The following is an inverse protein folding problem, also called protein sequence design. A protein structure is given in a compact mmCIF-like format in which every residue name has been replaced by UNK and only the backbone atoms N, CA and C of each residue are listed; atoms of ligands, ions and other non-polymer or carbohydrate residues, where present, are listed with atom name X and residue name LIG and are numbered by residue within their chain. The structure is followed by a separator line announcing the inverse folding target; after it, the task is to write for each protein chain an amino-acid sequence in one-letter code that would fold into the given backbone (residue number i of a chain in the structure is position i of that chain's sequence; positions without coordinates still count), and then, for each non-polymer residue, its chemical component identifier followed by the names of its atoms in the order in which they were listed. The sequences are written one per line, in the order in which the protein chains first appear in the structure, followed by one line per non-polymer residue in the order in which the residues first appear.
data_IF_264923475016
#
_entry.id   IF_264923475016
#
_cell.length_a   1.000
_cell.length_b   1.000
_cell.length_c   1.000
_cell.angle_alpha   90.00
_cell.angle_beta   90.00
_cell.angle_gamma   90.00
#
_symmetry.space_group_name_H-M   'P 1'
#
loop_
_entity.id
_entity.type
_entity.pdbx_description
1 polymer ?
#
# COMPACT_ATOMS: atom_id res chain seq x y z
N UNK A 1 -23.63 24.33 -3.26
CA UNK A 1 -24.13 24.19 -2.30
C UNK A 1 -23.76 24.62 -0.94
N UNK A 2 -24.37 25.35 -0.41
CA UNK A 2 -24.09 26.44 0.70
C UNK A 2 -23.61 25.34 1.74
N UNK A 3 -23.06 25.59 2.62
CA UNK A 3 -22.35 24.92 3.76
C UNK A 3 -23.72 25.86 4.98
N UNK A 4 -23.27 24.64 6.31
CA UNK A 4 -24.16 25.12 7.02
C UNK A 4 -23.20 26.18 8.04
N UNK A 5 -22.38 25.94 7.78
CA UNK A 5 -21.45 27.08 8.44
C UNK A 5 -22.38 28.80 7.71
N UNK A 6 -21.64 28.44 6.27
CA UNK A 6 -22.63 29.56 5.24
C UNK A 6 -24.12 30.11 5.83
N UNK A 7 -24.35 28.98 6.04
CA UNK A 7 -26.39 29.40 6.79
C UNK A 7 -26.20 29.88 7.43
N UNK A 8 -25.49 29.40 8.69
CA UNK A 8 -25.47 29.98 9.82
C UNK A 8 -24.82 31.53 9.83
N UNK A 9 -23.94 31.53 9.51
CA UNK A 9 -23.20 32.67 8.87
C UNK A 9 -24.37 34.11 9.14
N UNK A 10 -24.94 33.41 7.39
CA UNK A 10 -25.60 34.79 6.78
C UNK A 10 -27.08 34.83 7.66
N UNK A 11 -27.74 34.05 8.71
CA UNK A 11 -28.70 33.99 9.45
C UNK A 11 -28.39 34.91 10.49
N UNK A 12 -27.00 34.66 11.45
CA UNK A 12 -26.88 35.37 12.46
C UNK A 12 -26.40 37.22 12.14
N UNK A 13 -26.19 37.21 10.62
CA UNK A 13 -26.04 38.40 10.11
C UNK A 13 -26.70 39.48 10.03
N UNK A 14 -28.36 38.93 9.44
CA UNK A 14 -29.48 39.13 8.90
C UNK A 14 -30.34 39.93 10.40
N UNK A 15 -29.59 39.60 11.43
CA UNK A 15 -30.15 39.81 13.18
C UNK A 15 -29.37 40.78 13.48
N UNK A 16 -28.46 41.17 12.84
CA UNK A 16 -27.84 42.59 13.37
C UNK A 16 -28.34 43.72 12.47
N UNK A 17 -28.59 44.80 13.63
CA UNK A 17 -28.85 46.10 13.05
C UNK A 17 -28.37 46.54 12.00
N UNK A 18 -29.37 47.49 11.74
CA UNK A 18 -28.36 48.64 10.54
C UNK A 18 -27.74 49.53 11.55
N UNK A 19 -26.57 49.77 11.53
CA UNK A 19 -25.65 50.91 12.26
C UNK A 19 -24.45 50.32 12.89
N UNK A 20 -24.56 48.65 13.68
CA UNK A 20 -23.36 47.99 14.35
C UNK A 20 -22.31 47.60 13.22
N UNK A 21 -21.55 48.82 13.10
CA UNK A 21 -20.42 48.11 11.60
C UNK A 21 -19.48 47.04 12.49
N UNK A 22 -19.41 47.61 13.66
CA UNK A 22 -18.14 46.75 14.45
C UNK A 22 -18.69 45.48 14.84
N UNK A 23 -19.69 44.59 15.29
CA UNK A 23 -20.15 43.97 15.51
C UNK A 23 -20.57 42.73 13.99
N UNK A 24 -20.72 43.49 12.39
CA UNK A 24 -20.76 42.91 11.65
C UNK A 24 -19.05 42.40 10.93
N UNK A 25 -18.36 43.56 11.69
CA UNK A 25 -16.65 42.92 11.56
C UNK A 25 -16.39 41.90 11.77
N UNK A 26 -16.71 41.59 13.30
CA UNK A 26 -15.86 40.33 14.01
C UNK A 26 -16.58 39.25 13.76
N UNK A 27 -18.05 39.38 13.72
CA UNK A 27 -18.55 38.32 12.85
C UNK A 27 -18.12 37.65 11.70
N UNK A 28 -18.18 38.58 10.63
CA UNK A 28 -16.97 38.44 9.37
C UNK A 28 -15.44 37.94 9.56
N UNK A 29 -15.23 38.28 10.39
CA UNK A 29 -13.56 37.38 10.81
C UNK A 29 -13.69 36.08 12.06
N UNK A 30 -14.35 36.41 12.39
CA UNK A 30 -14.88 34.65 13.03
C UNK A 30 -15.53 33.36 12.05
N UNK A 31 -16.26 34.11 11.19
CA UNK A 31 -16.70 33.37 10.18
C UNK A 31 -15.29 33.04 9.16
N UNK A 32 -14.96 33.67 8.75
CA UNK A 32 -13.27 33.36 8.01
C UNK A 32 -12.72 32.34 9.07
N UNK A 33 -12.55 32.44 9.64
CA UNK A 33 -11.22 31.54 10.88
C UNK A 33 -12.18 30.54 11.13
N UNK A 34 -13.32 30.25 11.17
CA UNK A 34 -14.22 29.20 11.07
C UNK A 34 -14.11 28.51 10.22
N UNK A 35 -14.41 28.92 8.69
CA UNK A 35 -13.80 28.74 7.00
C UNK A 35 -12.73 28.11 7.27
N UNK A 36 -11.63 28.74 7.38
CA UNK A 36 -10.44 28.00 7.37
C UNK A 36 -10.19 27.25 8.41
N UNK A 37 -10.24 26.75 9.20
CA UNK A 37 -10.32 26.10 10.32
C UNK A 37 -11.00 24.38 9.93
N UNK A 38 -12.34 24.52 9.33
CA UNK A 38 -13.22 23.84 8.64
C UNK A 38 -12.14 23.32 7.01
N UNK A 39 -11.73 24.06 6.41
CA UNK A 39 -11.57 24.20 4.73
C UNK A 39 -10.10 23.05 5.32
N UNK A 40 -9.29 23.24 6.13
CA UNK A 40 -8.07 22.26 6.59
C UNK A 40 -8.48 20.82 7.58
N UNK A 41 -8.88 21.00 8.01
CA UNK A 41 -9.98 19.76 9.15
C UNK A 41 -10.75 18.93 7.94
N UNK A 42 -10.00 17.48 7.80
CA UNK A 42 -10.24 16.68 7.09
C UNK A 42 -10.89 15.63 7.43
N UNK A 43 -11.81 15.53 8.64
CA UNK A 43 -12.47 15.15 9.10
C UNK A 43 -13.78 15.48 9.05
N UNK A 44 -14.06 16.91 8.67
CA UNK A 44 -15.10 17.60 8.52
C UNK A 44 -15.52 17.53 6.81
N UNK A 45 -15.00 17.25 5.98
CA UNK A 45 -14.57 16.73 4.41
C UNK A 45 -14.80 14.99 4.35
N UNK A 46 -14.69 14.04 5.13
CA UNK A 46 -14.90 12.75 4.99
C UNK A 46 -16.80 12.60 4.86
N UNK A 47 -17.05 12.22 3.31
CA UNK A 47 -18.36 11.43 3.28
C UNK A 47 -18.35 10.58 4.30
N UNK A 48 -19.47 10.58 4.93
CA UNK A 48 -20.34 9.62 6.01
C UNK A 48 -21.40 9.22 5.62
N UNK A 49 -21.70 7.72 5.92
CA UNK A 49 -22.73 6.99 5.75
C UNK A 49 -23.37 5.76 6.69
N UNK A 50 -24.15 5.38 6.40
CA UNK A 50 -25.05 3.81 7.45
C UNK A 50 -24.89 2.63 6.40
N UNK A 51 -24.19 1.76 7.02
CA UNK A 51 -24.04 0.30 6.87
C UNK A 51 -24.35 -0.65 7.96
N UNK A 52 -25.12 -1.67 7.10
CA UNK A 52 -25.13 -2.41 8.27
C UNK A 52 -24.22 -3.69 8.28
N UNK A 53 -23.61 -4.12 9.71
CA UNK A 53 -22.86 -4.78 9.44
C UNK A 53 -22.94 -5.65 9.79
N UNK A 54 -22.60 -7.17 9.34
CA UNK A 54 -22.86 -8.41 9.64
C UNK A 54 -21.68 -8.86 10.27
N UNK A 55 -21.58 -10.02 11.33
CA UNK A 55 -20.37 -10.45 12.31
C UNK A 55 -20.56 -11.84 12.09
N UNK A 56 -19.96 -13.02 11.98
CA UNK A 56 -20.23 -13.76 12.24
C UNK A 56 -18.76 -14.62 12.75
N UNK A 57 -18.89 -15.47 13.80
CA UNK A 57 -18.07 -16.30 14.10
C UNK A 57 -17.56 -17.29 14.26
N UNK A 58 -16.37 -17.61 13.85
CA UNK A 58 -15.78 -18.96 12.78
C UNK A 58 -14.92 -19.82 13.79
N UNK A 59 -14.71 -19.55 15.16
CA UNK A 59 -13.87 -19.89 16.10
C UNK A 59 -13.96 -21.40 15.97
N UNK A 60 -15.29 -22.43 16.17
CA UNK A 60 -15.39 -23.09 16.55
C UNK A 60 -16.37 -23.83 15.15
N UNK A 61 -16.04 -23.26 13.99
CA UNK A 61 -16.99 -23.90 12.98
C UNK A 61 -15.49 -25.02 11.88
N UNK A 62 -16.22 -25.75 11.16
CA UNK A 62 -15.71 -26.83 10.26
C UNK A 62 -16.77 -26.95 8.61
N UNK A 63 -17.53 -25.44 8.18
CA UNK A 63 -18.69 -25.68 7.71
C UNK A 63 -18.02 -24.19 6.79
N UNK A 64 -16.92 -24.04 6.67
CA UNK A 64 -16.40 -22.70 5.78
C UNK A 64 -14.82 -23.05 4.66
N UNK A 65 -14.47 -22.58 3.66
CA UNK A 65 -13.71 -22.25 3.18
C UNK A 65 -12.79 -20.79 2.84
N UNK A 66 -11.82 -20.89 3.41
CA UNK A 66 -10.89 -19.51 3.24
C UNK A 66 -10.23 -19.10 2.16
N UNK A 67 -10.72 -18.53 1.31
CA UNK A 67 -9.89 -17.74 -0.11
C UNK A 67 -8.95 -17.33 0.29
N UNK A 68 -8.14 -17.16 0.65
CA UNK A 68 -6.99 -15.96 0.71
C UNK A 68 -6.22 -15.62 -0.37
N UNK A 69 -6.29 -14.26 -0.59
CA UNK A 69 -5.40 -13.81 -1.96
C UNK A 69 -4.12 -13.34 -1.55
N UNK A 70 -2.61 -13.70 -1.30
CA UNK A 70 -2.06 -13.41 -0.50
C UNK A 70 -1.34 -12.34 -1.79
N UNK A 71 -1.53 -11.50 -0.53
CA UNK A 71 -0.61 -9.95 -1.27
C UNK A 71 0.68 -10.26 -1.18
N UNK A 72 1.61 -10.65 -2.05
CA UNK A 72 2.90 -10.51 -2.12
C UNK A 72 3.05 -9.56 -2.40
N UNK A 73 3.85 -8.87 -1.55
CA UNK A 73 4.36 -7.17 -1.85
C UNK A 73 5.81 -7.12 -2.36
N UNK A 74 5.10 -6.97 -3.72
CA UNK A 74 6.45 -7.47 -4.59
C UNK A 74 5.73 -7.11 -5.67
N UNK A 75 5.10 -6.02 -5.92
CA UNK A 75 3.96 -5.94 -6.53
C UNK A 75 2.97 -4.66 -7.32
N UNK A 76 3.25 -3.56 -7.10
CA UNK A 76 2.72 -2.21 -7.54
C UNK A 76 2.77 -2.07 -9.25
N UNK A 77 4.01 -3.64 -9.95
CA UNK A 77 3.80 -3.37 -11.31
C UNK A 77 3.10 -4.64 -12.19
N UNK A 78 3.17 -5.66 -11.68
CA UNK A 78 2.76 -7.51 -11.91
C UNK A 78 1.59 -7.54 -12.36
N UNK A 79 0.36 -7.35 -11.56
CA UNK A 79 -1.03 -7.84 -11.65
C UNK A 79 -1.99 -7.20 -12.80
N UNK A 80 -1.54 -6.37 -13.23
CA UNK A 80 -2.42 -5.57 -14.12
C UNK A 80 -2.09 -6.14 -15.93
N UNK A 81 -0.85 -7.07 -15.75
CA UNK A 81 -0.49 -7.79 -17.05
C UNK A 81 -1.12 -8.79 -17.50
N UNK A 82 -1.67 -9.60 -16.67
CA UNK A 82 -2.31 -10.53 -17.66
C UNK A 82 -3.48 -10.23 -18.43
N UNK A 83 -4.06 -9.04 -18.08
CA UNK A 83 -4.87 -8.39 -18.66
C UNK A 83 -5.09 -7.58 -19.39
N UNK A 84 -3.32 -7.38 -20.23
CA UNK A 84 -3.32 -6.12 -21.40
C UNK A 84 -2.17 -7.12 -22.17
N UNK A 85 -1.93 -8.36 -21.92
CA UNK A 85 -1.22 -9.04 -23.32
C UNK A 85 -2.25 -10.00 -23.54
N UNK A 86 -2.72 -9.91 -25.43
CA UNK A 86 -2.95 -10.72 -26.45
C UNK A 86 -2.75 -12.27 -26.24
N UNK A 87 -0.89 -12.21 -25.98
CA UNK A 87 0.28 -13.50 -25.92
C UNK A 87 1.04 -13.76 -25.09
N UNK A 88 1.58 -14.88 -25.49
CA UNK A 88 2.20 -15.44 -24.36
C UNK A 88 3.42 -15.14 -24.87
N UNK A 89 3.73 -14.58 -25.83
CA UNK A 89 5.46 -14.16 -26.01
C UNK A 89 5.59 -12.80 -25.50
N UNK A 90 4.61 -11.81 -26.14
CA UNK A 90 4.10 -10.36 -24.99
C UNK A 90 4.73 -11.03 -23.34
N UNK A 91 4.16 -11.33 -22.98
CA UNK A 91 4.01 -11.59 -21.34
C UNK A 91 5.42 -11.97 -20.90
N UNK A 92 6.21 -12.97 -21.60
CA UNK A 92 7.77 -13.19 -21.47
C UNK A 92 8.56 -12.25 -21.38
N UNK A 93 7.91 -11.22 -22.61
CA UNK A 93 9.14 -10.35 -23.07
C UNK A 93 9.05 -9.02 -21.91
N UNK A 94 7.92 -8.89 -21.01
CA UNK A 94 7.47 -8.10 -20.31
C UNK A 94 7.77 -9.01 -18.87
N UNK A 95 8.10 -9.90 -18.71
CA UNK A 95 8.70 -10.40 -16.78
C UNK A 95 10.52 -10.57 -17.31
N UNK A 96 10.95 -10.55 -18.71
CA UNK A 96 12.34 -10.78 -18.73
C UNK A 96 12.83 -8.98 -18.07
N UNK A 97 11.62 -7.83 -18.94
CA UNK A 97 11.95 -6.40 -18.70
C UNK A 97 12.15 -5.67 -17.36
N UNK A 98 10.91 -6.96 -16.47
CA UNK A 98 10.42 -6.77 -14.96
C UNK A 98 11.68 -7.01 -14.56
N UNK A 99 12.12 -8.41 -14.07
CA UNK A 99 13.16 -9.49 -13.91
C UNK A 99 14.62 -8.00 -13.84
N UNK A 100 14.92 -7.66 -15.34
CA UNK A 100 16.06 -6.49 -15.28
C UNK A 100 16.18 -5.17 -14.17
N UNK A 101 14.46 -4.74 -14.35
CA UNK A 101 14.12 -3.34 -13.67
C UNK A 101 14.28 -3.79 -11.60
N UNK A 102 14.07 -5.15 -11.76
CA UNK A 102 14.65 -5.34 -10.26
C UNK A 102 15.87 -5.96 -9.77
N UNK A 103 16.26 -6.30 -11.45
CA UNK A 103 17.97 -6.50 -10.76
C UNK A 103 18.78 -4.83 -10.54
N UNK A 104 18.28 -4.18 -11.67
CA UNK A 104 18.58 -2.77 -11.36
C UNK A 104 18.70 -1.61 -9.99
N UNK A 105 16.92 -2.16 -9.56
CA UNK A 105 16.26 -1.59 -9.06
C UNK A 105 17.98 -2.28 -7.17
N UNK A 106 17.93 -3.61 -6.99
CA UNK A 106 18.81 -4.22 -5.93
C UNK A 106 19.88 -3.54 -6.11
N UNK A 107 21.24 -3.64 -7.53
CA UNK A 107 22.48 -2.42 -7.59
C UNK A 107 22.96 -1.84 -7.11
N UNK A 108 21.09 -0.98 -6.56
CA UNK A 108 21.03 0.96 -6.60
C UNK A 108 20.57 0.81 -5.44
N UNK A 109 20.08 -0.06 -4.54
CA UNK A 109 19.51 -0.39 -2.99
C UNK A 109 20.72 0.04 -2.20
N UNK A 110 20.56 0.65 -1.01
CA UNK A 110 21.39 0.78 -0.15
C UNK A 110 21.28 -0.81 0.92
N UNK A 111 20.44 -0.93 0.99
CA UNK A 111 20.83 -2.70 1.67
C UNK A 111 21.28 -3.71 0.62
N UNK A 112 21.94 -3.48 -0.41
CA UNK A 112 22.85 -4.52 -1.07
C UNK A 112 24.29 -3.83 -0.67
N UNK A 113 25.03 -4.84 0.11
CA UNK A 113 25.82 -5.45 0.75
C UNK A 113 26.77 -6.17 0.21
N UNK A 114 27.71 -5.39 -0.60
CA UNK A 114 29.04 -6.16 -1.23
C UNK A 114 30.48 -6.11 -0.20
N UNK A 115 30.71 -7.16 0.50
CA UNK A 115 31.81 -7.64 0.80
C UNK A 115 33.05 -8.51 0.23
N UNK A 116 34.16 -7.36 0.14
CA UNK A 116 35.44 -7.88 -0.93
C UNK A 116 36.27 -8.88 0.47
N UNK A 117 36.32 -10.45 -0.27
CA UNK A 117 37.28 -10.95 0.30
C UNK A 117 38.39 -11.37 -1.05
N UNK A 118 39.55 -11.98 -0.01
CA UNK A 118 40.94 -12.48 -0.82
C UNK A 118 40.10 -13.08 -2.01
N UNK A 119 40.39 -13.07 -3.30
CA UNK A 119 39.44 -13.66 -4.09
C UNK A 119 37.87 -13.60 -4.77
N UNK A 120 37.34 -12.92 -3.80
CA UNK A 120 35.98 -12.91 -3.83
C UNK A 120 35.01 -11.54 -3.46
N UNK A 121 33.82 -11.60 -3.19
CA UNK A 121 33.10 -10.63 -3.28
C UNK A 121 31.85 -11.73 -2.80
N UNK A 122 31.74 -11.48 -1.46
CA UNK A 122 30.61 -11.80 -0.77
C UNK A 122 29.22 -10.96 -0.67
N UNK A 123 28.02 -11.55 -1.16
CA UNK A 123 26.97 -10.71 -1.41
C UNK A 123 25.92 -10.89 -0.37
N UNK A 124 25.24 -9.43 0.23
CA UNK A 124 24.23 -9.82 0.94
C UNK A 124 22.79 -8.12 0.58
N UNK A 125 22.01 -8.89 1.18
CA UNK A 125 20.88 -8.27 0.85
C UNK A 125 20.23 -7.70 2.50
N UNK A 126 20.09 -7.16 2.87
CA UNK A 126 18.92 -6.82 4.61
C UNK A 126 19.79 -7.71 5.05
N UNK A 127 21.52 -7.84 5.30
CA UNK A 127 22.07 -8.90 6.03
C UNK A 127 22.33 -9.99 6.11
N UNK A 128 21.14 -10.69 5.44
CA UNK A 128 21.47 -11.76 4.50
C UNK A 128 22.35 -12.21 3.67
N UNK A 129 22.90 -13.17 3.62
CA UNK A 129 24.35 -13.64 2.71
C UNK A 129 22.85 -14.48 1.64
N UNK A 130 23.46 -13.93 0.24
CA UNK A 130 22.92 -14.53 -0.85
C UNK A 130 23.77 -15.46 -1.80
N UNK A 131 25.29 -14.91 -2.02
CA UNK A 131 25.98 -16.19 -2.62
C UNK A 131 27.68 -15.26 -2.58
N UNK A 132 28.58 -15.96 -2.93
CA UNK A 132 30.24 -15.42 -3.15
C UNK A 132 30.36 -15.12 -4.75
N UNK A 133 30.93 -14.45 -5.15
CA UNK A 133 31.48 -14.82 -6.62
C UNK A 133 33.13 -14.25 -6.83
N UNK A 134 33.08 -15.32 -7.64
CA UNK A 134 35.05 -15.00 -7.49
C UNK A 134 35.38 -14.16 -8.39
N UNK A 135 36.21 -13.65 -7.71
CA UNK A 135 36.36 -12.16 -8.55
C UNK A 135 37.64 -12.17 -9.12
N UNK A 136 38.28 -13.27 -9.65
CA UNK A 136 39.90 -13.67 -10.24
C UNK A 136 40.67 -13.19 -9.89
N UNK A 137 40.91 -12.18 -9.07
CA UNK A 137 42.09 -11.41 -8.11
C UNK A 137 43.23 -12.36 -7.32
N UNK A 138 43.84 -13.35 -8.11
CA UNK A 138 44.88 -13.70 -7.56
C UNK A 138 45.97 -12.93 -7.66
N UNK A 139 45.81 -12.12 -5.90
CA UNK A 139 46.68 -11.31 -5.34
C UNK A 139 46.91 -11.43 -3.95
N UNK A 140 47.72 -12.53 -3.93
CA UNK A 140 48.32 -13.03 -2.58
C UNK A 140 49.26 -12.54 -1.98
N UNK A 141 49.26 -10.69 -2.56
CA UNK A 141 50.09 -9.75 -1.78
C UNK A 141 49.59 -8.29 -1.72
N UNK A 142 49.78 -7.68 -0.44
CA UNK A 142 49.59 -6.39 0.20
C UNK A 142 49.27 -5.43 -0.73
N UNK A 143 49.63 -5.68 -1.93
CA UNK A 143 49.95 -3.82 -3.26
C UNK A 143 49.06 -4.38 -4.29
N UNK A 144 47.61 -4.47 -3.67
CA UNK A 144 46.40 -4.65 -4.32
C UNK A 144 45.94 -3.06 -4.81
N UNK A 145 46.98 -2.02 -5.02
CA UNK A 145 46.76 -0.60 -5.42
C UNK A 145 45.33 -0.01 -6.40
N UNK A 146 45.51 -1.69 -7.13
CA UNK A 146 44.40 -1.07 -8.66
C UNK A 146 42.85 -1.64 -7.99
N UNK A 147 42.50 -2.40 -6.66
CA UNK A 147 41.24 -2.70 -6.56
C UNK A 147 40.53 -1.89 -5.46
N UNK A 148 39.80 -1.05 -6.16
CA UNK A 148 39.05 0.03 -5.68
C UNK A 148 38.11 -0.68 -4.81
N UNK A 149 38.61 -0.17 -2.83
CA UNK A 149 37.79 -0.21 -2.14
C UNK A 149 36.14 0.38 -1.76
N UNK A 150 36.30 0.83 -3.03
CA UNK A 150 34.06 1.32 -3.69
C UNK A 150 33.77 0.16 -4.31
N UNK A 151 32.81 -0.61 -3.52
CA UNK A 151 32.02 -1.53 -3.99
C UNK A 151 30.97 -1.27 -4.42
N UNK A 152 30.64 0.18 -4.59
CA UNK A 152 30.01 0.50 -5.28
C UNK A 152 29.49 -0.03 -6.58
N UNK A 153 28.41 -0.83 -7.12
CA UNK A 153 28.13 -1.48 -8.64
C UNK A 153 28.37 -0.86 -9.00
N UNK A 154 28.92 0.49 -9.44
CA UNK A 154 28.66 1.36 -10.79
C UNK A 154 30.55 1.26 -10.95
N UNK A 155 31.24 0.80 -9.72
CA UNK A 155 32.67 1.40 -9.78
C UNK A 155 33.17 -0.21 -9.76
N UNK A 156 32.29 -1.50 -10.39
CA UNK A 156 32.84 -2.61 -10.31
C UNK A 156 33.18 -3.14 -11.99
N UNK A 157 34.15 -3.87 -12.34
CA UNK A 157 34.47 -4.24 -13.56
C UNK A 157 33.43 -5.24 -14.25
N UNK A 158 32.92 -4.84 -15.31
CA UNK A 158 31.62 -5.22 -16.34
C UNK A 158 31.11 -6.65 -15.87
N UNK A 159 32.65 -7.67 -16.07
CA UNK A 159 32.35 -9.07 -15.62
C UNK A 159 31.73 -9.77 -14.59
N UNK A 160 32.67 -8.46 -13.23
CA UNK A 160 31.64 -8.57 -11.97
C UNK A 160 30.28 -8.32 -11.64
N UNK A 161 30.02 -7.04 -12.74
CA UNK A 161 28.36 -6.87 -12.89
C UNK A 161 27.98 -7.57 -13.37
N UNK A 162 27.64 -8.29 -13.99
CA UNK A 162 27.22 -9.79 -15.47
C UNK A 162 27.05 -10.37 -13.94
N UNK A 163 27.87 -11.08 -13.57
CA UNK A 163 27.86 -12.23 -12.75
C UNK A 163 26.69 -12.05 -11.20
N UNK A 164 27.45 -10.70 -10.89
CA UNK A 164 26.37 -9.88 -9.85
C UNK A 164 24.79 -9.90 -10.27
N UNK A 165 24.38 -9.54 -11.46
CA UNK A 165 23.25 -9.48 -12.33
C UNK A 165 22.56 -11.01 -12.20
N UNK A 166 23.08 -12.12 -12.46
CA UNK A 166 23.27 -13.44 -12.61
C UNK A 166 22.72 -14.27 -11.21
N UNK A 167 23.20 -13.66 -10.27
CA UNK A 167 23.10 -14.20 -9.02
C UNK A 167 22.04 -13.08 -8.41
N UNK A 168 21.71 -12.20 -8.15
CA UNK A 168 20.55 -11.44 -8.18
C UNK A 168 19.11 -12.08 -8.67
N UNK A 169 19.36 -12.40 -9.97
CA UNK A 169 18.32 -12.94 -10.92
C UNK A 169 18.45 -14.74 -9.94
N UNK A 170 18.92 -15.35 -9.77
CA UNK A 170 18.79 -16.60 -9.45
C UNK A 170 18.05 -16.19 -7.83
N UNK A 171 18.56 -15.37 -6.86
CA UNK A 171 17.75 -14.65 -5.60
C UNK A 171 15.97 -14.26 -5.92
N UNK A 172 16.07 -13.61 -6.99
CA UNK A 172 14.83 -13.05 -7.57
C UNK A 172 13.91 -14.69 -7.44
N UNK A 173 14.40 -15.31 -8.32
CA UNK A 173 13.65 -16.90 -8.97
C UNK A 173 13.53 -17.69 -7.66
N UNK A 174 14.76 -17.64 -6.83
CA UNK A 174 14.87 -19.12 -5.76
C UNK A 174 13.95 -18.02 -4.17
N UNK A 175 13.64 -16.99 -3.87
CA UNK A 175 12.76 -16.44 -2.90
C UNK A 175 11.90 -16.50 -3.19
N UNK A 176 10.87 -17.25 -4.03
CA UNK A 176 9.58 -17.24 -4.60
C UNK A 176 9.17 -15.58 -4.99
N UNK A 177 9.51 -15.21 -5.61
CA UNK A 177 9.49 -13.81 -5.86
C UNK A 177 8.54 -13.78 -7.03
N UNK A 178 8.64 -14.30 -8.06
CA UNK A 178 7.89 -14.74 -9.10
C UNK A 178 7.43 -16.48 -9.55
N UNK A 179 6.23 -16.37 -8.20
CA UNK A 179 5.07 -17.00 -8.46
C UNK A 179 3.85 -16.90 -8.81
N UNK A 180 3.47 -17.23 -10.25
CA UNK A 180 2.50 -16.56 -10.20
C UNK A 180 1.31 -17.95 -10.34
N UNK A 181 1.23 -18.67 -9.29
CA UNK A 181 -0.18 -19.27 -9.04
C UNK A 181 -0.74 -18.83 -8.22
N UNK A 182 -2.34 -18.69 -7.57
CA UNK A 182 -3.14 -18.16 -7.08
C UNK A 182 -3.18 -19.48 -6.51
N UNK A 183 -1.99 -20.13 -5.53
CA UNK A 183 -2.30 -21.40 -4.78
C UNK A 183 -3.54 -21.14 -3.50
N UNK A 184 -4.54 -21.82 -3.61
CA UNK A 184 -5.64 -22.80 -2.68
C UNK A 184 -5.65 -23.15 -1.84
N UNK A 185 -4.39 -22.07 -1.19
CA UNK A 185 -3.80 -22.56 0.65
C UNK A 185 -4.56 -23.10 1.49
N UNK A 186 -5.29 -23.76 2.04
CA UNK A 186 -6.19 -24.17 2.88
C UNK A 186 -5.53 -23.48 4.29
N UNK A 187 -5.43 -22.10 4.48
CA UNK A 187 -4.97 -21.31 5.69
C UNK A 187 -5.55 -20.59 6.37
N UNK A 188 -5.80 -20.46 7.68
CA UNK A 188 -6.58 -20.37 8.76
C UNK A 188 -6.96 -18.78 8.72
N UNK A 189 -8.02 -18.34 8.80
CA UNK A 189 -8.15 -16.76 9.42
C UNK A 189 -7.39 -16.43 10.56
N UNK A 190 -6.42 -15.71 10.68
CA UNK A 190 -6.09 -15.24 11.73
C UNK A 190 -7.45 -14.67 12.74
N UNK A 191 -8.56 -14.31 12.62
CA UNK A 191 -9.42 -13.74 13.12
C UNK A 191 -10.36 -14.94 13.04
N UNK A 192 -11.12 -14.86 14.43
CA UNK A 192 -12.88 -15.39 14.94
C UNK A 192 -13.60 -15.28 14.64
N UNK A 193 -13.64 -14.02 13.69
CA UNK A 193 -14.52 -12.85 13.56
C UNK A 193 -14.70 -12.72 12.14
N UNK A 194 -15.50 -13.04 11.40
CA UNK A 194 -15.61 -12.24 9.77
C UNK A 194 -16.74 -10.81 9.34
N UNK A 195 -16.71 -10.60 8.46
CA UNK A 195 -17.42 -9.70 8.24
C UNK A 195 -18.19 -9.30 6.85
N UNK A 196 -19.60 -8.64 6.79
CA UNK A 196 -20.04 -8.36 5.40
C UNK A 196 -20.55 -7.07 5.74
N UNK A 197 -20.88 -6.54 4.73
CA UNK A 197 -21.61 -5.04 4.51
C UNK A 197 -22.93 -5.03 3.73
N UNK A 198 -23.84 -4.84 3.93
CA UNK A 198 -24.91 -4.69 3.13
C UNK A 198 -26.03 -6.26 2.95
N UNK A 199 -25.08 -7.56 3.51
CA UNK A 199 -25.53 -8.47 2.84
C UNK A 199 -24.65 -8.99 1.71
N UNK A 200 -24.07 -8.45 1.60
CA UNK A 200 -22.76 -8.68 -0.22
C UNK A 200 -21.35 -8.17 0.10
N UNK A 201 -20.95 -9.34 -0.39
CA UNK A 201 -19.61 -9.04 -1.09
C UNK A 201 -19.23 -8.55 -2.34
N UNK A 202 -18.41 -7.71 -2.38
CA UNK A 202 -17.74 -7.04 -3.45
C UNK A 202 -16.13 -7.80 -3.47
N UNK A 203 -15.96 -9.13 -4.31
CA UNK A 203 -14.92 -10.06 -4.28
C UNK A 203 -13.68 -9.05 -4.45
N UNK A 204 -13.92 -8.77 -5.67
CA UNK A 204 -12.77 -7.35 -6.78
C UNK A 204 -12.24 -6.89 -5.79
N UNK A 205 -13.25 -5.87 -4.76
CA UNK A 205 -13.10 -4.84 -4.05
C UNK A 205 -11.67 -5.62 -2.58
N UNK A 206 -12.48 -6.77 -2.18
CA UNK A 206 -12.03 -7.38 -0.92
C UNK A 206 -10.87 -7.79 -1.23
N UNK A 207 -10.65 -8.24 -2.32
CA UNK A 207 -9.16 -8.87 -2.91
C UNK A 207 -8.44 -7.68 -3.34
N UNK A 208 -8.48 -6.28 -3.47
CA UNK A 208 -7.72 -5.52 -3.72
C UNK A 208 -7.18 -4.82 -2.81
N UNK A 209 -8.21 -5.17 -1.65
CA UNK A 209 -7.80 -4.24 -0.52
C UNK A 209 -7.12 -5.46 0.41
N UNK A 210 -7.25 -6.30 0.06
CA UNK A 210 -6.32 -7.28 0.95
C UNK A 210 -6.87 -7.96 2.20
N UNK A 211 -8.41 -8.39 2.20
CA UNK A 211 -9.00 -9.42 2.68
C UNK A 211 -8.83 -10.94 2.24
N UNK A 212 -9.11 -11.83 3.08
CA UNK A 212 -9.48 -13.16 2.99
C UNK A 212 -10.90 -13.19 2.39
N UNK A 213 -11.71 -14.02 1.53
CA UNK A 213 -13.38 -14.48 1.59
C UNK A 213 -13.15 -15.67 2.38
N UNK A 214 -14.35 -15.99 2.79
CA UNK A 214 -14.76 -17.13 4.10
C UNK A 214 -16.21 -17.30 3.49
N UNK A 215 -16.10 -18.38 2.34
CA UNK A 215 -17.56 -19.15 2.12
C UNK A 215 -17.54 -20.03 2.72
N UNK A 216 -19.22 -19.90 3.22
CA UNK A 216 -19.85 -20.73 4.10
C UNK A 216 -20.87 -22.10 3.22
N UNK A 217 -20.96 -23.25 3.22
CA UNK A 217 -21.72 -24.52 3.06
C UNK A 217 -23.24 -23.84 3.34
N UNK A 218 -23.38 -22.84 3.33
CA UNK A 218 -24.76 -22.51 3.12
C UNK A 218 -25.31 -21.33 1.78
N UNK A 219 -23.95 -21.26 1.41
CA UNK A 219 -23.70 -20.17 0.16
C UNK A 219 -23.55 -18.54 0.49
N UNK A 220 -22.78 -19.09 1.88
CA UNK A 220 -22.65 -16.98 2.67
C UNK A 220 -21.29 -17.12 2.08
N UNK A 221 -20.92 -15.75 1.88
CA UNK A 221 -19.61 -15.26 1.76
C UNK A 221 -19.26 -14.16 2.98
N UNK A 222 -18.35 -14.16 3.64
CA UNK A 222 -18.02 -12.85 4.31
C UNK A 222 -15.95 -12.63 3.71
N UNK A 223 -15.83 -11.51 4.42
CA UNK A 223 -14.23 -11.26 4.11
C UNK A 223 -13.52 -11.29 5.60
N UNK A 224 -12.83 -11.82 5.81
CA UNK A 224 -11.64 -11.50 7.17
C UNK A 224 -10.34 -10.84 6.84
N UNK A 225 -10.25 -10.50 7.94
CA UNK A 225 -8.64 -9.76 8.37
C UNK A 225 -7.40 -10.76 7.87
N UNK A 226 -6.42 -10.09 6.82
CA UNK A 226 -5.33 -11.19 6.71
C UNK A 226 -4.20 -10.67 7.56
N UNK A 227 -3.62 -11.37 8.59
CA UNK A 227 -2.08 -10.52 9.77
C UNK A 227 -3.13 -10.77 10.79
N UNK A 228 -1.77 -10.39 11.96
CA UNK A 228 -2.51 -10.23 13.01
C UNK A 228 -1.43 -9.62 14.04
N UNK A 229 -2.06 -8.95 15.22
CA UNK A 229 -0.87 -8.15 15.94
C UNK A 229 -0.68 -6.12 15.55
N UNK A 230 -1.92 -5.87 14.93
CA UNK A 230 -1.69 -4.43 14.44
C UNK A 230 -3.52 -4.19 14.24
N UNK A 231 -3.74 -2.77 13.98
CA UNK A 231 -5.19 -2.15 14.03
C UNK A 231 -5.52 -2.06 12.11
N UNK A 232 -6.06 -3.05 11.75
CA UNK A 232 -6.51 -3.37 10.29
C UNK A 232 -7.60 -2.46 9.66
N UNK A 233 -8.20 -1.75 10.99
CA UNK A 233 -9.87 -0.37 10.35
C UNK A 233 -9.17 0.15 9.20
N UNK A 234 -7.80 0.49 8.79
CA UNK A 234 -8.12 0.91 7.54
C UNK A 234 -8.38 0.39 6.49
N UNK A 235 -8.19 -1.15 6.54
CA UNK A 235 -8.70 -1.84 5.63
C UNK A 235 -10.32 -2.04 5.49
N UNK A 236 -11.02 -1.51 6.86
CA UNK A 236 -12.31 -1.80 6.36
C UNK A 236 -12.50 -0.14 5.36
N UNK A 237 -11.72 0.64 6.29
CA UNK A 237 -12.21 2.06 5.37
C UNK A 237 -12.05 2.00 3.97
N UNK A 238 -11.14 1.10 3.45
CA UNK A 238 -10.53 1.34 2.03
C UNK A 238 -11.91 0.81 1.35
N UNK A 239 -12.48 -0.87 1.56
CA UNK A 239 -13.22 -1.58 1.37
C UNK A 239 -14.76 -0.37 0.92
N UNK A 240 -15.14 -0.13 2.35
CA UNK A 240 -16.34 1.09 2.36
C UNK A 240 -15.99 2.19 1.35
N UNK A 241 -15.24 2.94 1.29
CA UNK A 241 -14.54 3.93 -0.10
C UNK A 241 -14.93 3.65 -1.20
N UNK A 242 -14.20 2.72 -1.48
CA UNK A 242 -14.31 1.84 -2.90
C UNK A 242 -15.87 1.62 -3.12
N UNK A 243 -16.25 0.80 -2.71
CA UNK A 243 -17.74 -0.18 -3.02
C UNK A 243 -18.72 1.09 -2.82
N UNK A 244 -18.78 1.73 -1.68
CA UNK A 244 -20.15 2.90 -1.38
C UNK A 244 -19.57 4.03 -1.70
N UNK A 245 -18.46 4.85 -1.46
CA UNK A 245 -17.99 6.33 -1.52
C UNK A 245 -18.42 6.78 -0.51
N UNK A 246 -18.01 6.33 0.58
CA UNK A 246 -18.12 6.75 2.31
C UNK A 246 -17.57 6.20 2.78
N UNK A 247 -17.40 6.26 4.33
CA UNK A 247 -17.23 5.30 5.15
C UNK A 247 -18.61 5.47 6.54
N UNK A 248 -18.30 4.46 7.45
CA UNK A 248 -18.95 4.68 8.86
C UNK A 248 -18.45 6.01 9.38
N UNK A 249 -19.52 6.73 10.32
CA UNK A 249 -19.09 7.88 11.28
C UNK A 249 -18.22 7.33 11.93
N UNK A 250 -17.96 6.49 12.75
CA UNK A 250 -17.35 6.10 13.61
C UNK A 250 -16.03 5.10 13.20
N UNK A 251 -15.32 5.46 11.79
CA UNK A 251 -14.26 5.47 10.94
C UNK A 251 -13.10 6.82 10.80
N UNK A 252 -14.45 8.05 10.76
CA UNK A 252 -13.83 9.27 10.62
C UNK A 252 -12.90 9.74 11.49
N UNK A 253 -12.36 9.27 12.60
CA UNK A 253 -11.39 9.40 13.64
C UNK A 253 -10.16 8.99 12.93
N UNK A 254 -10.11 7.78 11.97
CA UNK A 254 -8.99 7.14 11.54
C UNK A 254 -7.91 8.04 10.28
N UNK A 255 -9.27 9.16 9.81
CA UNK A 255 -8.39 10.46 9.58
C UNK A 255 -7.17 10.93 10.02
N UNK A 256 -7.30 10.99 11.22
CA UNK A 256 -6.19 12.15 12.08
C UNK A 256 -4.72 11.51 12.22
N UNK A 257 -4.38 10.25 11.34
CA UNK A 257 -3.49 9.44 10.56
C UNK A 257 -3.31 8.89 9.45
N UNK A 258 -3.18 9.67 8.42
CA UNK A 258 -2.74 9.43 7.09
C UNK A 258 -1.51 8.79 7.16
N UNK A 259 -0.70 8.69 7.55
CA UNK A 259 0.96 7.82 7.64
C UNK A 259 0.60 6.29 8.23
N UNK A 260 0.14 6.52 9.21
CA UNK A 260 -0.73 4.77 9.53
C UNK A 260 -1.15 4.42 8.21
N UNK A 261 -2.69 5.27 7.68
CA UNK A 261 -3.69 4.23 7.13
C UNK A 261 -2.42 3.85 5.31
N UNK A 262 -1.85 4.90 5.17
CA UNK A 262 -0.58 4.64 3.93
C UNK A 262 0.18 3.68 4.25
N UNK A 263 0.70 3.33 5.73
CA UNK A 263 1.49 2.14 5.54
C UNK A 263 0.37 0.98 5.69
N UNK A 264 -0.79 0.80 6.23
CA UNK A 264 -1.44 -0.43 6.28
C UNK A 264 -1.79 -0.42 4.73
N UNK A 265 -2.18 0.43 4.16
CA UNK A 265 -3.04 0.36 2.63
C UNK A 265 -2.35 -0.47 1.79
N UNK A 266 -0.70 0.15 2.01
CA UNK A 266 -0.52 0.79 0.76
C UNK A 266 -0.50 1.97 0.10
N UNK A 267 0.78 2.64 -0.59
CA UNK A 267 0.43 4.05 -1.12
C UNK A 267 -0.34 4.21 -2.17
N UNK A 268 -0.58 3.46 -2.83
CA UNK A 268 -1.53 3.28 -4.25
C UNK A 268 -3.07 3.17 -3.82
N UNK A 269 -3.12 2.03 -3.12
CA UNK A 269 -4.85 1.97 -2.78
C UNK A 269 -5.17 3.07 -1.60
N UNK A 270 -4.21 3.55 -0.84
CA UNK A 270 -4.79 4.78 -0.21
C UNK A 270 -4.76 5.75 -0.67
N UNK A 271 -3.92 6.00 -1.80
CA UNK A 271 -4.27 7.50 -3.26
C UNK A 271 -5.82 7.46 -3.64
N UNK A 272 -5.87 6.03 -3.98
CA UNK A 272 -7.54 5.42 -4.67
C UNK A 272 -8.12 6.29 -4.12
N UNK A 273 -8.45 5.05 -2.16
CA UNK A 273 -9.19 5.75 -1.38
C UNK A 273 -9.37 6.59 -1.35
N UNK A 274 -8.22 7.85 -0.78
CA UNK A 274 -8.74 9.37 -0.73
C UNK A 274 -9.04 10.30 -1.89
N UNK A 275 -8.99 10.01 -3.59
CA UNK A 275 -9.36 10.22 -4.28
C UNK A 275 -10.68 9.97 -4.35
N UNK A 276 -11.28 8.61 -4.21
CA UNK A 276 -12.42 8.26 -4.04
C UNK A 276 -13.61 8.85 -2.90
N UNK A 277 -13.52 9.32 -1.73
CA UNK A 277 -13.59 10.03 -1.02
C UNK A 277 -13.77 11.66 -1.07
N UNK A 278 -13.04 12.36 -2.15
CA UNK A 278 -12.56 13.51 -2.62
C UNK A 278 -11.61 14.26 -1.48
N UNK A 279 -11.04 13.16 -1.36
CA UNK A 279 -10.21 14.37 0.12
C UNK A 279 -8.46 13.91 -0.67
N UNK A 280 -8.41 14.04 -1.66
CA UNK A 280 -6.99 14.27 -2.41
C UNK A 280 -6.21 15.66 -2.19
N UNK A 281 -7.04 16.34 -1.62
CA UNK A 281 -6.16 17.57 -1.22
C UNK A 281 -5.28 17.78 -0.02
N UNK A 282 -5.88 16.87 0.77
CA UNK A 282 -5.17 16.53 2.13
C UNK A 282 -4.49 15.34 2.11
N UNK A 283 -4.06 14.59 0.91
CA UNK A 283 -2.57 13.89 0.71
C UNK A 283 -1.03 14.70 0.72
N UNK A 284 -0.44 13.71 2.61
CA UNK A 284 0.77 14.92 2.69
C UNK A 284 1.77 14.39 1.28
N UNK A 285 2.15 15.47 0.67
CA UNK A 285 3.28 15.51 -0.29
C UNK A 285 4.55 14.04 -0.39
N UNK A 286 4.93 14.02 0.90
CA UNK A 286 5.77 12.74 0.83
C UNK A 286 4.78 11.38 0.93
N UNK A 287 3.69 11.58 0.97
CA UNK A 287 2.51 10.29 0.59
C UNK A 287 1.66 10.60 -1.17
N UNK A 288 2.27 11.68 -1.59
CA UNK A 288 2.05 11.53 -2.75
C UNK A 288 2.42 10.69 -3.59
N UNK A 289 1.83 9.47 -4.66
CA UNK A 289 2.94 8.70 -5.99
C UNK A 289 3.20 9.83 -6.87
N UNK A 290 4.54 9.97 -6.45
CA UNK A 290 5.55 10.28 -7.90
C UNK A 290 4.88 10.09 -9.14
N UNK A 291 3.92 10.81 -10.22
CA UNK A 291 3.60 11.04 -11.30
C UNK A 291 4.72 10.13 -11.92
N UNK A 292 4.95 8.97 -12.27
CA UNK A 292 5.49 9.11 -13.51
C UNK A 292 5.60 9.58 -14.91
#
# INVERSE_FOLDING_TARGET
MTTLLEKYYYALNSFIPYGTSDIRKGLESLYQQLKELNDNNIMAHVPVGYLEEETRNIADRDDYTVRQYTKYVARDNLRDIEKEFDDEDDMLDYADQLQKELVDFLLNSPDLILHRNEGSIDIYYKDEFIETIDCGCACDTEDCAGCNNDLNPNNLDEEIVDELKAVLIDYIDCEDIIETEAYEEENECCWNTVWRYNSEVDEDIARKVGFCLVDFDDGETYFGLQGCGMDLSPLHIAYQALKYGFVQEEFVGKFQDLRYMAYVMGRELFNEVMNRLGLSKFIPQELQSKSA
#
